data_IF_467901866814
#
_entry.id   IF_467901866814
#
_cell.length_a   1.000
_cell.length_b   1.000
_cell.length_c   1.000
_cell.angle_alpha   90.00
_cell.angle_beta   90.00
_cell.angle_gamma   90.00
#
_symmetry.space_group_name_H-M   'P 1'
#
loop_
_entity.id
_entity.type
_entity.pdbx_description
1 polymer ?
#
# COMPACT_ATOMS: atom_id res chain seq x y z
N UNK A 1 12.34 28.13 0.76
CA UNK A 1 12.92 27.42 0.39
C UNK A 1 14.40 26.48 1.39
N UNK A 2 14.85 27.90 2.29
CA UNK A 2 15.17 27.29 3.28
C UNK A 2 14.90 25.93 4.05
N UNK A 3 14.24 25.73 4.63
CA UNK A 3 13.61 24.22 4.89
C UNK A 3 13.50 22.96 4.25
N UNK A 4 13.49 23.48 2.70
CA UNK A 4 13.52 21.91 1.82
C UNK A 4 15.28 21.87 1.20
N UNK A 5 15.68 23.00 1.63
CA UNK A 5 17.74 22.78 1.32
C UNK A 5 17.47 22.22 2.87
N UNK A 6 17.05 21.97 3.64
CA UNK A 6 18.04 21.82 5.18
C UNK A 6 17.67 20.32 4.96
N UNK A 7 16.00 19.97 5.10
CA UNK A 7 15.41 18.54 4.56
C UNK A 7 16.25 17.81 3.59
N UNK A 8 16.73 18.15 2.59
CA UNK A 8 17.33 17.62 1.66
C UNK A 8 19.19 17.41 1.55
N UNK A 9 19.29 18.26 2.52
CA UNK A 9 21.07 18.17 2.49
C UNK A 9 20.77 16.91 4.49
N UNK A 10 19.85 17.27 5.16
CA UNK A 10 19.35 15.98 6.00
C UNK A 10 19.30 14.91 5.82
N UNK A 11 18.76 14.99 4.54
CA UNK A 11 18.07 13.69 3.62
C UNK A 11 19.49 12.81 2.60
N UNK A 12 20.56 13.96 2.37
CA UNK A 12 21.48 13.66 1.80
C UNK A 12 22.83 13.06 3.12
N UNK A 13 22.95 13.71 3.68
CA UNK A 13 24.09 13.23 5.20
C UNK A 13 23.50 11.80 5.73
N UNK A 14 21.85 11.33 5.69
CA UNK A 14 21.44 10.44 6.19
C UNK A 14 21.80 9.28 4.93
N UNK A 15 22.03 9.70 3.56
CA UNK A 15 22.32 8.83 2.23
C UNK A 15 24.09 8.52 2.78
N UNK A 16 25.02 9.36 3.04
CA UNK A 16 26.26 9.62 3.07
C UNK A 16 26.52 8.58 4.42
N UNK A 17 25.52 8.93 5.06
CA UNK A 17 26.05 7.98 6.61
C UNK A 17 25.64 6.35 6.22
N UNK A 18 24.64 6.33 5.69
CA UNK A 18 24.22 4.71 5.09
C UNK A 18 24.72 4.24 4.54
N UNK A 19 25.79 4.90 3.25
CA UNK A 19 26.78 4.56 2.55
C UNK A 19 27.94 4.35 3.12
N UNK A 20 28.38 5.06 4.51
CA UNK A 20 29.76 4.71 5.17
C UNK A 20 29.16 3.57 6.16
N UNK A 21 28.01 3.20 6.66
CA UNK A 21 27.59 2.30 7.31
C UNK A 21 27.19 1.01 6.33
N UNK A 22 26.98 1.33 5.17
CA UNK A 22 26.40 -0.16 4.27
C UNK A 22 28.27 -0.88 3.99
N UNK A 23 29.33 0.19 3.91
CA UNK A 23 30.77 -0.60 3.78
C UNK A 23 31.31 -0.88 4.43
N UNK A 24 30.79 -0.74 5.66
CA UNK A 24 31.41 -1.10 7.36
C UNK A 24 31.20 -2.41 7.83
N UNK A 25 29.39 -2.64 7.67
CA UNK A 25 28.84 -3.51 8.40
C UNK A 25 27.83 -4.28 7.53
N UNK A 26 28.47 -5.80 7.00
CA UNK A 26 27.57 -6.98 6.70
C UNK A 26 26.38 -7.79 7.79
N UNK A 27 26.43 -6.97 8.66
CA UNK A 27 25.87 -7.79 10.29
C UNK A 27 24.61 -6.76 10.37
N UNK A 28 24.13 -5.79 9.66
CA UNK A 28 23.11 -5.00 9.76
C UNK A 28 21.37 -5.74 9.75
N UNK A 29 21.69 -6.87 9.12
CA UNK A 29 20.58 -7.91 8.94
C UNK A 29 20.14 -8.29 10.59
N UNK A 30 21.64 -9.13 10.98
CA UNK A 30 21.25 -9.15 12.70
C UNK A 30 21.42 -8.48 13.44
N UNK A 31 21.42 -6.90 13.43
CA UNK A 31 21.66 -5.92 14.27
C UNK A 31 20.07 -5.28 14.07
N UNK A 32 19.30 -5.36 12.70
CA UNK A 32 17.60 -4.78 12.69
C UNK A 32 17.19 -6.63 13.22
N UNK A 33 17.56 -7.51 13.15
CA UNK A 33 16.68 -8.55 13.81
C UNK A 33 17.13 -8.80 15.39
N UNK A 34 18.01 -8.05 15.86
CA UNK A 34 18.34 -7.98 17.27
C UNK A 34 17.45 -6.40 17.64
N UNK A 35 17.58 -5.44 17.00
CA UNK A 35 16.54 -4.09 17.66
C UNK A 35 15.42 -4.50 17.76
N UNK A 36 14.82 -5.44 16.49
CA UNK A 36 13.43 -5.60 16.92
C UNK A 36 13.29 -6.68 17.91
N UNK A 37 14.00 -7.32 17.84
CA UNK A 37 13.73 -8.40 19.48
C UNK A 37 13.95 -7.94 20.84
N UNK A 38 15.46 -7.23 21.09
CA UNK A 38 15.29 -6.34 22.29
C UNK A 38 14.41 -5.22 22.37
N UNK A 39 13.70 -4.74 21.40
CA UNK A 39 12.39 -3.62 21.56
C UNK A 39 11.63 -4.57 22.01
N UNK A 40 11.03 -5.75 21.44
CA UNK A 40 9.94 -6.73 21.60
C UNK A 40 9.90 -7.21 23.30
N UNK A 41 11.15 -7.70 23.99
CA UNK A 41 11.59 -8.16 24.69
C UNK A 41 11.30 -7.07 25.98
N UNK A 42 12.18 -5.81 25.84
CA UNK A 42 12.04 -4.94 26.69
C UNK A 42 10.90 -3.99 27.01
N UNK A 43 9.90 -3.91 26.06
CA UNK A 43 8.44 -2.93 26.14
C UNK A 43 7.40 -3.61 27.03
N UNK A 44 8.01 -4.50 27.60
CA UNK A 44 6.86 -5.75 28.40
C UNK A 44 6.83 -5.52 29.92
N UNK A 45 7.59 -4.91 30.23
CA UNK A 45 7.36 -4.75 32.15
C UNK A 45 7.76 -3.27 32.90
N UNK A 46 6.71 -2.83 33.68
CA UNK A 46 6.90 -1.71 35.00
C UNK A 46 6.16 -0.51 34.30
N UNK A 47 4.81 -0.25 34.86
CA UNK A 47 4.78 0.89 35.14
C UNK A 47 4.87 1.50 36.29
N UNK A 48 4.81 2.94 36.88
CA UNK A 48 5.65 3.58 37.97
C UNK A 48 4.02 3.15 38.94
N UNK A 49 5.06 2.33 40.49
CA UNK A 49 4.82 2.42 41.55
C UNK A 49 4.37 3.79 41.97
N UNK A 50 3.35 3.95 42.25
CA UNK A 50 2.73 5.43 43.95
C UNK A 50 2.48 4.65 44.88
N UNK A 51 3.31 4.89 45.86
CA UNK A 51 3.02 4.43 47.35
C UNK A 51 2.62 5.88 47.73
N UNK A 52 0.94 5.68 48.64
CA UNK A 52 1.24 6.25 50.08
C UNK A 52 -0.09 5.84 50.18
N UNK A 53 0.42 5.39 51.91
CA UNK A 53 -0.27 4.67 52.75
C UNK A 53 -1.34 5.79 53.56
N UNK A 54 -2.52 5.78 54.19
CA UNK A 54 -2.78 5.92 55.41
C UNK A 54 -4.09 5.60 55.95
N UNK A 55 -4.40 4.35 56.51
CA UNK A 55 -5.28 4.15 57.78
C UNK A 55 -6.43 4.09 57.27
N UNK A 56 -7.99 3.51 58.31
CA UNK A 56 -8.06 2.55 58.89
C UNK A 56 -9.02 1.62 58.62
N UNK A 57 -9.42 0.72 59.40
CA UNK A 57 -10.26 -0.72 60.66
C UNK A 57 -12.06 -0.75 59.72
N UNK A 58 -11.73 -2.15 59.29
CA UNK A 58 -12.66 -3.22 59.49
C UNK A 58 -14.34 -2.90 59.63
N UNK A 59 -15.08 -3.71 59.22
CA UNK A 59 -16.04 -4.53 59.75
C UNK A 59 -16.71 -5.43 58.50
N UNK A 60 -16.83 -6.81 58.46
CA UNK A 60 -17.41 -7.60 57.74
C UNK A 60 -19.07 -7.40 58.35
N UNK A 61 -19.93 -8.27 57.46
CA UNK A 61 -20.99 -9.17 57.83
C UNK A 61 -22.31 -8.83 56.70
N UNK A 62 -22.39 -10.11 56.25
CA UNK A 62 -23.31 -11.16 55.40
C UNK A 62 -24.52 -10.95 55.83
N UNK A 63 -25.69 -11.44 54.45
CA UNK A 63 -26.57 -12.26 54.97
C UNK A 63 -27.95 -11.95 54.42
N UNK A 64 -28.67 -12.83 53.64
CA UNK A 64 -29.61 -12.98 53.27
C UNK A 64 -30.92 -12.89 52.16
N UNK A 65 -31.13 -13.23 51.12
CA UNK A 65 -32.32 -13.68 50.64
C UNK A 65 -33.36 -14.93 51.05
N UNK A 66 -34.40 -15.51 50.90
CA UNK A 66 -34.77 -15.83 49.69
C UNK A 66 -36.56 -15.37 49.29
N UNK A 67 -36.87 -15.94 47.96
CA UNK A 67 -38.17 -16.59 47.55
C UNK A 67 -39.59 -16.86 48.44
N UNK A 68 -40.77 -16.50 47.84
CA UNK A 68 -41.77 -17.01 46.26
C UNK A 68 -42.64 -16.60 46.96
N UNK A 69 -43.82 -17.20 45.29
CA UNK A 69 -44.85 -17.89 45.30
C UNK A 69 -46.21 -16.89 44.82
N UNK A 70 -46.40 -17.05 43.65
CA UNK A 70 -47.71 -17.05 43.28
C UNK A 70 -48.61 -18.31 43.08
N UNK A 71 -49.77 -17.73 42.90
CA UNK A 71 -51.08 -18.59 41.61
C UNK A 71 -52.34 -17.51 41.65
N UNK A 72 -52.12 -17.67 40.29
CA UNK A 72 -53.79 -17.94 39.53
C UNK A 72 -55.16 -17.71 40.17
N UNK A 73 -56.23 -17.46 39.79
CA UNK A 73 -56.89 -17.80 38.45
C UNK A 73 -58.27 -17.25 37.95
N UNK A 74 -58.90 -17.51 36.71
CA UNK A 74 -59.94 -17.70 36.16
C UNK A 74 -60.63 -16.32 35.99
N UNK A 75 -61.48 -16.48 34.54
CA UNK A 75 -62.54 -15.19 34.08
C UNK A 75 -63.38 -15.80 33.72
N UNK A 76 -64.93 -15.26 33.99
CA UNK A 76 -65.56 -15.16 32.46
C UNK A 76 -66.45 -14.22 32.58
N UNK A 77 -67.10 -13.60 31.67
CA UNK A 77 -68.15 -13.17 30.69
C UNK A 77 -68.89 -11.93 31.08
N UNK A 78 -69.28 -10.31 30.61
CA UNK A 78 -69.80 -9.79 29.62
C UNK A 78 -71.13 -8.64 30.57
N UNK A 79 -70.93 -7.86 29.74
CA UNK A 79 -71.82 -6.79 29.24
C UNK A 79 -72.08 -5.26 30.04
N UNK A 80 -72.32 -3.92 29.31
CA UNK A 80 -72.58 -2.85 29.09
C UNK A 80 -72.03 -1.59 30.18
N UNK A 81 -71.07 -0.71 29.84
CA UNK A 81 -72.01 0.61 29.36
C UNK A 81 -71.09 1.36 29.06
N UNK A 82 -71.03 2.43 28.29
CA UNK A 82 -70.53 3.76 27.39
C UNK A 82 -70.26 4.90 28.54
N UNK A 83 -69.30 5.01 28.54
CA UNK A 83 -68.91 6.40 29.18
C UNK A 83 -67.71 7.04 28.28
N UNK A 84 -68.00 8.00 27.59
CA UNK A 84 -66.30 8.58 26.52
C UNK A 84 -65.42 9.42 27.73
N UNK A 85 -64.51 9.09 27.77
CA UNK A 85 -63.09 9.38 28.61
C UNK A 85 -62.53 10.14 27.23
N UNK A 86 -62.63 11.51 28.40
CA UNK A 86 -61.33 12.66 27.95
C UNK A 86 -60.00 12.31 27.33
N UNK A 87 -59.77 12.39 26.49
CA UNK A 87 -58.38 11.96 25.94
C UNK A 87 -57.18 13.24 26.88
N UNK A 88 -56.73 12.55 27.42
CA UNK A 88 -55.74 13.51 28.20
C UNK A 88 -54.67 14.18 27.42
N UNK A 89 -54.50 15.70 27.69
CA UNK A 89 -53.68 16.51 26.96
C UNK A 89 -52.44 15.73 26.76
N UNK A 90 -51.33 15.21 25.86
CA UNK A 90 -49.89 14.93 25.62
C UNK A 90 -48.80 16.12 26.24
N UNK A 91 -48.12 15.36 27.21
CA UNK A 91 -47.27 16.46 27.63
C UNK A 91 -46.26 17.32 26.41
N UNK A 92 -46.19 18.15 26.54
CA UNK A 92 -45.21 19.34 25.68
C UNK A 92 -44.42 18.40 25.52
N UNK A 93 -42.88 17.55 26.24
CA UNK A 93 -42.08 17.17 26.48
C UNK A 93 -42.16 15.94 24.83
N UNK A 94 -42.99 15.29 24.67
CA UNK A 94 -42.96 14.53 23.95
C UNK A 94 -43.06 15.26 22.08
N UNK A 95 -43.07 16.51 21.68
CA UNK A 95 -43.31 16.83 20.69
C UNK A 95 -42.20 17.79 20.57
N UNK A 96 -41.35 18.39 21.84
CA UNK A 96 -39.91 18.90 21.80
C UNK A 96 -38.61 17.95 21.37
N UNK A 97 -39.01 16.81 21.29
CA UNK A 97 -37.84 15.57 20.89
C UNK A 97 -37.74 15.09 19.21
N UNK A 98 -38.58 15.66 18.57
CA UNK A 98 -39.13 15.39 17.52
C UNK A 98 -38.63 16.70 16.78
N UNK A 99 -37.95 17.54 17.61
CA UNK A 99 -37.75 18.51 16.25
C UNK A 99 -35.77 18.79 16.57
N UNK A 100 -35.71 18.30 17.73
CA UNK A 100 -33.71 17.98 17.52
C UNK A 100 -33.41 17.50 15.51
N UNK A 101 -32.06 18.64 15.72
CA UNK A 101 -32.11 18.29 14.32
C UNK A 101 -31.49 16.84 14.24
N UNK A 102 -32.10 15.77 12.98
CA UNK A 102 -30.67 15.22 13.42
C UNK A 102 -29.87 15.41 13.10
N UNK A 103 -28.93 14.52 13.70
CA UNK A 103 -27.36 14.55 14.26
C UNK A 103 -26.79 14.43 12.96
N UNK A 104 -26.58 15.26 12.01
CA UNK A 104 -25.99 14.78 10.87
C UNK A 104 -24.91 14.35 10.82
N UNK A 105 -25.01 12.40 10.54
CA UNK A 105 -24.16 11.28 10.37
C UNK A 105 -23.01 12.05 9.65
N UNK A 106 -22.06 11.64 10.67
CA UNK A 106 -20.36 12.33 10.47
C UNK A 106 -20.38 12.57 9.05
N UNK A 107 -19.86 13.34 8.40
CA UNK A 107 -19.72 12.97 7.13
C UNK A 107 -18.77 12.38 6.72
N UNK A 108 -18.90 11.46 6.17
CA UNK A 108 -17.74 10.14 5.68
C UNK A 108 -17.06 10.83 4.77
N UNK A 109 -15.39 11.26 5.10
CA UNK A 109 -14.27 11.77 4.66
C UNK A 109 -14.67 11.13 3.37
N UNK A 110 -14.42 11.79 1.93
CA UNK A 110 -14.52 11.15 0.73
C UNK A 110 -14.14 10.25 0.34
N UNK A 111 -14.41 9.01 0.03
CA UNK A 111 -14.03 7.74 -0.31
C UNK A 111 -13.45 8.38 -2.09
N UNK A 112 -12.08 8.03 -1.89
CA UNK A 112 -11.84 8.27 -3.59
C UNK A 112 -11.55 7.00 -4.39
N UNK A 113 -12.84 6.22 -5.07
CA UNK A 113 -12.86 5.22 -5.95
C UNK A 113 -11.71 5.07 -6.62
N UNK A 114 -11.05 5.81 -7.51
CA UNK A 114 -10.10 5.87 -8.95
C UNK A 114 -8.53 4.95 -8.44
N UNK A 115 -8.37 5.49 -6.77
CA UNK A 115 -7.10 5.14 -6.25
C UNK A 115 -7.52 3.46 -5.39
N UNK A 116 -8.47 3.32 -5.63
CA UNK A 116 -8.92 1.77 -5.52
C UNK A 116 -8.62 0.80 -6.79
N UNK A 117 -8.90 1.78 -7.48
CA UNK A 117 -8.58 0.90 -9.09
C UNK A 117 -7.73 0.86 -9.41
N UNK A 118 -6.41 2.20 -9.44
CA UNK A 118 -5.18 2.41 -9.91
C UNK A 118 -4.79 0.83 -9.11
N UNK A 119 -4.69 1.29 -8.10
CA UNK A 119 -4.26 -0.30 -6.87
C UNK A 119 -4.74 -1.32 -7.71
N UNK A 120 -5.49 -1.80 -8.30
CA UNK A 120 -6.34 -3.24 -8.60
C UNK A 120 -5.54 -3.32 -10.06
N UNK A 121 -5.47 -2.11 -10.83
CA UNK A 121 -4.39 -2.01 -12.26
C UNK A 121 -3.22 -2.11 -11.79
N UNK A 122 -2.44 -1.47 -11.05
CA UNK A 122 -0.98 -1.66 -10.41
C UNK A 122 -1.01 -3.49 -9.95
N UNK A 123 -1.69 -4.11 -9.33
CA UNK A 123 -1.60 -5.30 -8.35
C UNK A 123 -1.58 -6.15 -9.97
N UNK A 124 -2.64 -5.70 -11.29
CA UNK A 124 -2.72 -6.81 -11.94
C UNK A 124 -1.29 -6.68 -13.11
N UNK A 125 -0.97 -5.68 -13.04
CA UNK A 125 0.26 -5.21 -13.83
C UNK A 125 1.09 -6.33 -12.71
N UNK A 126 1.83 -6.37 -11.58
CA UNK A 126 2.60 -7.58 -10.66
C UNK A 126 2.45 -8.37 -11.33
N UNK A 127 1.36 -9.30 -11.06
CA UNK A 127 0.68 -10.52 -11.67
C UNK A 127 1.55 -10.46 -13.12
N UNK A 128 1.46 -9.52 -14.35
CA UNK A 128 1.36 -9.60 -15.42
C UNK A 128 2.86 -9.46 -15.34
N UNK A 129 3.39 -9.05 -15.14
CA UNK A 129 4.98 -8.67 -14.72
C UNK A 129 5.51 -10.05 -14.36
N UNK A 130 5.39 -10.76 -13.62
CA UNK A 130 5.47 -11.82 -13.20
C UNK A 130 5.43 -12.99 -14.14
N UNK A 131 4.51 -13.00 -14.56
CA UNK A 131 4.24 -14.03 -15.91
C UNK A 131 4.88 -13.24 -16.86
N UNK A 132 5.65 -12.53 -17.31
CA UNK A 132 7.16 -11.76 -18.56
C UNK A 132 8.25 -12.57 -17.73
N UNK A 133 8.47 -12.47 -15.93
CA UNK A 133 9.98 -12.83 -15.62
C UNK A 133 9.54 -14.52 -16.04
N UNK A 134 8.87 -15.10 -15.88
CA UNK A 134 8.33 -16.67 -16.52
C UNK A 134 9.36 -16.84 -17.57
N UNK A 135 8.63 -16.46 -18.53
CA UNK A 135 9.16 -16.06 -19.79
C UNK A 135 10.35 -15.64 -20.23
N UNK A 136 11.48 -15.36 -19.27
CA UNK A 136 12.19 -14.48 -19.59
C UNK A 136 12.73 -13.37 -19.43
N UNK A 137 11.90 -12.50 -19.66
CA UNK A 137 12.30 -11.06 -19.82
C UNK A 137 13.05 -10.45 -18.50
N UNK A 138 13.11 -10.88 -17.74
CA UNK A 138 13.72 -10.52 -16.11
C UNK A 138 15.12 -10.92 -16.04
N UNK A 139 15.53 -11.65 -16.83
CA UNK A 139 16.98 -12.36 -16.85
C UNK A 139 16.84 -14.36 -16.54
N UNK A 140 17.54 -14.91 -16.62
CA UNK A 140 18.18 -16.19 -16.21
C UNK A 140 18.14 -16.11 -14.05
N UNK A 141 17.18 -17.22 -13.74
CA UNK A 141 17.41 -17.37 -12.05
C UNK A 141 17.19 -16.39 -11.72
N UNK A 142 15.97 -15.09 -11.93
CA UNK A 142 15.41 -14.58 -11.53
C UNK A 142 13.59 -14.05 -10.98
N UNK A 143 13.58 -15.73 -11.43
CA UNK A 143 12.34 -16.22 -11.35
C UNK A 143 12.08 -17.74 -11.07
N UNK A 144 10.67 -17.73 -9.96
CA UNK A 144 10.85 -19.21 -9.55
C UNK A 144 10.85 -20.63 -10.12
N UNK A 145 10.38 -20.13 -11.25
CA UNK A 145 9.98 -21.31 -12.75
C UNK A 145 10.35 -20.40 -13.90
N UNK A 146 11.00 -20.22 -14.54
CA UNK A 146 11.69 -19.99 -16.00
C UNK A 146 11.68 -21.17 -17.27
N UNK A 147 10.70 -20.57 -17.98
CA UNK A 147 10.67 -21.55 -18.88
C UNK A 147 12.06 -21.61 -19.88
N UNK A 148 12.43 -23.24 -20.24
CA UNK A 148 13.68 -23.21 -20.91
C UNK A 148 13.63 -23.09 -22.53
N UNK A 149 14.85 -22.48 -22.58
CA UNK A 149 14.93 -22.27 -24.03
C UNK A 149 15.36 -20.90 -24.51
N UNK A 150 15.77 -19.63 -23.50
CA UNK A 150 16.57 -18.75 -23.85
C UNK A 150 15.20 -17.27 -24.40
N UNK A 151 14.18 -17.76 -23.90
CA UNK A 151 12.90 -16.56 -23.88
C UNK A 151 12.46 -16.18 -24.92
N UNK A 152 12.53 -17.40 -26.39
CA UNK A 152 11.35 -17.69 -27.34
C UNK A 152 12.10 -16.78 -28.27
N UNK A 153 10.62 -16.28 -29.39
CA UNK A 153 11.27 -15.33 -30.62
C UNK A 153 11.95 -14.52 -30.46
N UNK A 154 12.75 -13.62 -31.08
CA UNK A 154 13.36 -12.42 -31.07
C UNK A 154 12.10 -11.15 -30.69
N UNK A 155 10.89 -11.55 -31.54
CA UNK A 155 9.86 -10.08 -31.58
C UNK A 155 9.43 -10.51 -30.68
N UNK A 156 8.84 -12.09 -29.69
CA UNK A 156 8.35 -12.00 -28.10
C UNK A 156 9.41 -10.91 -27.45
N UNK A 157 10.48 -11.90 -27.25
CA UNK A 157 11.41 -11.29 -26.50
C UNK A 157 11.50 -9.80 -26.21
N UNK A 158 11.34 -9.41 -27.35
CA UNK A 158 11.57 -7.68 -27.13
C UNK A 158 10.13 -7.09 -26.36
N UNK A 159 9.06 -7.69 -26.90
CA UNK A 159 7.94 -7.11 -26.16
C UNK A 159 8.10 -7.38 -24.72
N UNK A 160 8.36 -8.57 -24.43
CA UNK A 160 8.07 -8.90 -22.87
C UNK A 160 9.17 -8.12 -22.14
N UNK A 161 10.46 -7.76 -22.77
CA UNK A 161 11.21 -7.71 -22.01
C UNK A 161 10.82 -5.42 -22.30
N UNK A 162 10.79 -5.13 -23.13
CA UNK A 162 10.01 -3.57 -23.46
C UNK A 162 8.89 -3.51 -22.29
N UNK A 163 7.86 -4.52 -22.09
CA UNK A 163 6.99 -4.23 -20.98
C UNK A 163 7.59 -4.39 -19.58
N UNK A 164 8.18 -5.48 -19.08
CA UNK A 164 9.08 -5.41 -18.03
C UNK A 164 10.23 -4.30 -17.59
N UNK A 165 10.55 -3.91 -18.76
CA UNK A 165 11.11 -2.16 -18.41
C UNK A 165 10.74 -0.97 -17.92
N UNK A 166 9.57 -0.94 -18.87
CA UNK A 166 8.94 0.03 -18.79
C UNK A 166 7.70 -0.01 -17.33
N UNK A 167 7.04 -0.98 -17.12
CA UNK A 167 6.64 -1.67 -16.26
C UNK A 167 7.50 -0.86 -14.87
N UNK A 168 8.48 -1.81 -14.82
CA UNK A 168 9.26 -1.54 -13.42
C UNK A 168 10.01 0.00 -13.05
N UNK A 169 9.56 0.50 -14.34
CA UNK A 169 10.27 2.10 -13.90
C UNK A 169 9.51 2.62 -13.21
N UNK A 170 7.98 2.43 -13.42
CA UNK A 170 7.21 3.32 -11.69
C UNK A 170 5.98 2.44 -11.28
N UNK A 171 5.66 1.48 -11.39
CA UNK A 171 4.92 0.44 -11.07
C UNK A 171 4.64 0.53 -9.33
N UNK A 172 5.73 0.19 -8.58
CA UNK A 172 6.26 -0.07 -7.32
C UNK A 172 6.44 1.21 -6.74
N UNK A 173 6.90 2.33 -7.43
CA UNK A 173 6.81 3.60 -6.74
C UNK A 173 5.64 3.85 -7.04
N UNK A 174 4.55 3.96 -7.84
CA UNK A 174 3.72 4.45 -7.84
C UNK A 174 2.72 3.60 -6.41
N UNK A 175 2.92 2.53 -6.48
CA UNK A 175 2.16 1.68 -5.39
C UNK A 175 2.61 2.56 -4.04
N UNK A 176 3.82 3.03 -3.39
CA UNK A 176 4.72 3.85 -2.52
C UNK A 176 3.59 5.17 -2.36
N UNK A 177 3.54 5.98 -3.38
CA UNK A 177 2.86 6.81 -3.91
C UNK A 177 1.39 7.12 -2.83
N UNK A 178 0.56 5.61 -3.93
CA UNK A 178 -1.05 5.59 -3.15
C UNK A 178 -0.51 5.16 -2.27
N UNK A 179 0.01 4.41 -1.06
CA UNK A 179 -0.04 3.78 0.19
C UNK A 179 0.64 4.74 1.02
N UNK A 180 1.28 5.96 0.58
CA UNK A 180 1.74 6.85 1.28
C UNK A 180 0.53 7.78 1.95
N UNK A 181 -0.25 7.96 0.61
CA UNK A 181 -1.08 9.46 0.86
C UNK A 181 -2.12 9.07 1.61
N UNK A 182 -2.67 7.71 2.42
CA UNK A 182 -2.76 7.62 3.45
C UNK A 182 -2.61 7.46 4.88
N UNK A 183 -1.23 7.96 4.79
CA UNK A 183 0.02 7.66 5.87
C UNK A 183 -0.82 8.84 6.57
N UNK A 184 -1.00 10.18 6.84
CA UNK A 184 -1.28 10.95 7.83
C UNK A 184 -2.56 10.72 8.22
N UNK A 185 -3.36 10.40 7.18
CA UNK A 185 -5.28 10.26 8.30
C UNK A 185 -5.37 9.01 8.96
N UNK A 186 -4.14 7.82 8.79
CA UNK A 186 -3.69 7.11 9.03
C UNK A 186 -3.24 6.72 10.59
N UNK A 187 -2.41 8.38 10.97
CA UNK A 187 -1.74 8.38 11.88
C UNK A 187 -2.57 9.53 12.57
N UNK A 188 -3.47 10.35 12.26
CA UNK A 188 -4.08 11.54 12.89
C UNK A 188 -5.16 10.70 14.19
N UNK A 189 -5.54 9.43 13.40
CA UNK A 189 -6.70 8.92 13.77
C UNK A 189 -6.44 7.76 15.34
N UNK A 190 -5.14 8.36 15.84
CA UNK A 190 -4.87 7.03 17.17
C UNK A 190 -3.59 7.18 17.24
N UNK A 191 -2.51 8.29 16.95
CA UNK A 191 -1.12 8.67 17.10
C UNK A 191 -0.09 7.33 17.20
N UNK A 192 1.14 7.88 17.60
CA UNK A 192 1.85 6.44 17.47
C UNK A 192 1.68 4.78 17.92
N UNK A 193 0.95 4.57 18.91
CA UNK A 193 0.68 3.65 19.34
C UNK A 193 -0.13 2.77 18.77
N UNK A 194 -1.51 3.21 18.34
CA UNK A 194 -2.50 2.55 17.58
C UNK A 194 -1.87 2.52 16.21
N UNK A 195 -1.38 3.65 15.56
CA UNK A 195 -0.76 3.60 13.83
C UNK A 195 0.15 2.28 14.23
N UNK A 196 1.40 2.16 14.49
CA UNK A 196 2.21 0.91 14.82
C UNK A 196 1.18 -0.25 14.87
N UNK A 197 1.02 -0.27 16.00
CA UNK A 197 0.08 -1.81 16.44
C UNK A 197 -1.01 -2.46 15.17
N UNK A 198 -1.33 -0.94 14.40
CA UNK A 198 -2.29 -1.49 13.08
C UNK A 198 -0.82 -1.89 11.53
N UNK A 199 -0.12 -0.88 11.73
CA UNK A 199 0.56 -1.50 10.75
C UNK A 199 1.36 -2.52 10.83
N UNK A 200 2.02 -2.60 11.57
CA UNK A 200 2.54 -4.98 12.48
C UNK A 200 1.25 -5.55 11.83
N UNK A 201 -0.02 -5.33 12.36
CA UNK A 201 -1.01 -6.36 11.91
C UNK A 201 -0.94 -6.48 10.23
N UNK A 202 -0.81 -5.68 9.86
CA UNK A 202 -1.36 -5.26 8.31
C UNK A 202 -0.41 -5.63 7.29
N UNK A 203 0.93 -5.24 7.86
CA UNK A 203 2.50 -5.07 6.95
C UNK A 203 3.47 -6.19 7.78
N UNK A 204 3.74 -6.44 8.97
CA UNK A 204 4.64 -7.21 9.17
C UNK A 204 3.96 -9.25 8.91
N UNK A 205 2.90 -8.90 9.63
CA UNK A 205 2.48 -10.65 9.58
C UNK A 205 2.21 -10.81 8.30
N UNK A 206 1.47 -10.03 7.13
CA UNK A 206 1.31 -10.79 5.79
C UNK A 206 3.21 -10.84 5.40
N UNK A 207 4.02 -9.76 5.83
CA UNK A 207 5.19 -10.17 5.00
C UNK A 207 5.83 -11.07 5.77
N UNK A 208 5.81 -11.47 7.09
CA UNK A 208 6.51 -12.96 7.29
C UNK A 208 5.41 -14.13 6.78
N UNK A 209 4.11 -13.84 6.50
CA UNK A 209 3.85 -14.97 5.70
C UNK A 209 4.27 -15.14 4.56
N UNK A 210 4.36 -14.15 3.33
CA UNK A 210 5.26 -14.34 2.95
C UNK A 210 6.86 -14.92 2.54
N UNK A 211 7.37 -14.42 3.92
CA UNK A 211 8.86 -15.04 4.01
C UNK A 211 8.81 -16.66 4.53
N UNK A 212 7.84 -17.13 5.02
CA UNK A 212 8.07 -18.52 5.88
C UNK A 212 6.93 -19.31 5.44
N UNK A 213 6.01 -18.78 4.44
CA UNK A 213 4.45 -19.76 3.95
C UNK A 213 4.67 -19.93 2.59
N UNK A 214 4.78 -18.58 1.61
CA UNK A 214 4.75 -18.29 -0.02
C UNK A 214 5.24 -18.31 -0.42
N UNK A 215 6.65 -18.08 0.08
CA UNK A 215 7.80 -18.39 -0.96
C UNK A 215 8.69 -19.56 -0.81
N UNK A 216 8.56 -20.55 0.60
CA UNK A 216 8.93 -21.99 0.60
C UNK A 216 7.73 -22.85 -0.57
N UNK A 217 6.93 -22.33 -0.28
CA UNK A 217 5.32 -22.84 -1.12
C UNK A 217 6.10 -22.69 -2.83
N UNK A 218 6.54 -21.46 -2.87
CA UNK A 218 6.06 -21.27 -4.16
C UNK A 218 7.53 -21.72 -4.92
N UNK A 219 8.93 -22.15 -4.11
CA UNK A 219 9.62 -22.89 -4.48
C UNK A 219 9.86 -24.16 -4.79
N UNK A 220 8.96 -24.78 -3.74
CA UNK A 220 8.74 -26.54 -4.15
C UNK A 220 7.63 -26.98 -5.03
N UNK A 221 6.99 -25.76 -5.61
CA UNK A 221 5.85 -25.69 -7.05
C UNK A 221 6.95 -25.83 -7.93
N UNK A 222 8.26 -24.89 -7.95
CA UNK A 222 9.04 -24.89 -9.12
C UNK A 222 9.56 -25.45 -9.35
N UNK A 223 9.74 -26.92 -8.07
CA UNK A 223 10.83 -28.13 -7.98
C UNK A 223 11.65 -28.16 -7.18
N UNK A 224 12.07 -27.05 -6.28
CA UNK A 224 13.32 -26.68 -5.50
C UNK A 224 12.76 -27.24 -3.96
N UNK A 225 13.37 -28.20 -3.52
CA UNK A 225 12.91 -28.59 -2.22
C UNK A 225 14.19 -27.88 -1.11
N UNK A 226 15.03 -27.17 -1.78
CA UNK A 226 15.79 -26.41 -0.86
C UNK A 226 15.43 -24.71 -0.70
N UNK A 227 15.48 -24.26 0.23
CA UNK A 227 14.79 -22.90 0.37
C UNK A 227 15.39 -21.99 1.32
N UNK A 228 16.25 -20.80 1.03
CA UNK A 228 16.80 -20.18 1.75
C UNK A 228 15.84 -18.55 2.15
N UNK A 229 15.89 -18.65 2.98
CA UNK A 229 14.63 -17.67 3.43
C UNK A 229 14.85 -16.52 2.81
N UNK A 230 13.76 -15.93 2.08
CA UNK A 230 14.26 -14.61 1.54
C UNK A 230 12.40 -13.75 1.42
N UNK A 231 12.91 -12.44 1.67
CA UNK A 231 11.50 -11.74 1.42
C UNK A 231 10.62 -11.67 0.32
N UNK A 232 11.32 -12.01 -0.80
CA UNK A 232 10.84 -12.36 -2.63
C UNK A 232 9.48 -11.05 -3.07
N UNK A 233 8.58 -11.35 -3.30
CA UNK A 233 7.65 -10.05 -3.90
C UNK A 233 7.42 -9.44 -2.14
N UNK A 234 7.35 -10.04 -1.11
CA UNK A 234 7.04 -9.20 0.27
C UNK A 234 8.17 -8.20 0.47
N UNK A 235 9.45 -7.79 0.06
CA UNK A 235 10.24 -6.69 0.24
C UNK A 235 9.39 -5.47 0.20
N UNK A 236 8.38 -5.36 -0.73
CA UNK A 236 7.41 -3.77 -0.25
C UNK A 236 7.05 -3.79 0.95
N UNK A 237 6.74 -5.01 1.71
CA UNK A 237 5.82 -4.39 2.38
C UNK A 237 6.85 -4.23 4.10
N UNK A 238 7.98 -4.75 3.82
CA UNK A 238 9.04 -4.16 4.56
C UNK A 238 9.54 -3.17 5.04
N UNK A 239 9.65 -2.82 3.25
CA UNK A 239 9.85 -1.02 2.96
C UNK A 239 9.07 -0.11 3.49
N UNK A 240 7.67 -0.38 2.62
CA UNK A 240 7.26 0.41 3.32
C UNK A 240 6.43 0.24 4.87
N UNK A 241 6.78 -0.72 5.46
CA UNK A 241 6.80 -0.69 7.08
C UNK A 241 8.02 0.71 7.95
N UNK A 242 8.78 -0.09 7.15
CA UNK A 242 10.03 1.04 7.60
C UNK A 242 9.39 2.31 7.01
N UNK A 243 8.94 2.84 6.03
CA UNK A 243 8.70 4.13 5.63
C UNK A 243 7.62 4.88 6.84
N UNK A 244 6.80 3.84 6.93
CA UNK A 244 5.98 4.30 7.98
C UNK A 244 6.42 4.62 9.59
N UNK A 245 7.28 3.75 9.53
CA UNK A 245 8.10 4.04 11.11
C UNK A 245 8.76 5.52 11.52
N UNK A 246 9.28 5.95 10.44
CA UNK A 246 10.46 6.72 10.31
C UNK A 246 9.32 7.93 9.82
N UNK A 247 7.86 7.82 9.50
CA UNK A 247 7.45 9.54 8.89
C UNK A 247 6.36 9.02 10.58
N UNK A 248 6.09 8.01 11.12
CA UNK A 248 5.81 7.92 12.59
C UNK A 248 6.30 8.60 13.74
N UNK A 249 7.82 8.32 13.34
CA UNK A 249 9.26 8.75 14.10
C UNK A 249 8.98 10.43 14.25
N UNK A 250 9.60 11.25 12.69
CA UNK A 250 9.22 12.59 13.25
C UNK A 250 8.10 13.21 13.36
N UNK A 251 6.95 12.79 13.25
CA UNK A 251 5.67 13.52 13.79
C UNK A 251 5.61 13.02 15.30
N UNK A 252 6.74 11.98 16.00
CA UNK A 252 6.36 11.94 17.47
C UNK A 252 7.00 13.27 18.39
N UNK A 253 8.00 13.52 17.22
CA UNK A 253 8.96 14.34 17.26
C UNK A 253 8.47 16.05 17.14
N UNK A 254 7.59 15.85 16.27
CA UNK A 254 7.42 17.46 15.66
C UNK A 254 5.68 17.54 15.27
N UNK A 255 4.80 17.37 16.63
CA UNK A 255 3.44 17.31 16.01
C UNK A 255 2.65 18.55 15.07
N UNK A 256 2.84 19.37 15.11
CA UNK A 256 2.45 20.66 14.55
C UNK A 256 1.65 20.74 13.38
N UNK A 257 1.82 19.89 12.22
CA UNK A 257 1.23 19.78 11.07
C UNK A 257 -0.21 18.82 11.55
N UNK A 258 0.14 17.62 12.27
CA UNK A 258 -1.46 16.54 12.19
C UNK A 258 -2.69 17.00 13.36
N UNK A 259 -2.08 17.72 13.77
CA UNK A 259 -3.40 18.46 14.53
C UNK A 259 -4.20 19.24 14.46
N UNK A 260 -3.73 20.21 13.10
CA UNK A 260 -4.93 20.54 12.52
C UNK A 260 -5.62 19.57 11.66
N UNK A 261 -4.90 18.95 11.21
CA UNK A 261 -5.93 17.49 10.35
C UNK A 261 -6.42 16.31 11.46
N UNK A 262 -6.03 16.46 12.32
CA UNK A 262 -6.71 15.76 13.40
C UNK A 262 -8.41 16.40 13.77
N UNK A 263 -8.02 17.77 14.25
CA UNK A 263 -9.05 18.70 14.85
C UNK A 263 -9.75 18.63 13.30
N UNK A 264 -9.32 18.76 12.10
CA UNK A 264 -10.58 19.21 10.99
C UNK A 264 -10.95 17.64 10.81
N UNK A 265 -10.39 16.69 11.33
CA UNK A 265 -11.11 15.25 11.11
C UNK A 265 -12.24 15.47 12.45
N UNK A 266 -11.83 15.38 13.44
CA UNK A 266 -12.63 15.76 14.62
C UNK A 266 -14.28 16.78 14.61
N UNK A 267 -14.10 17.55 13.88
CA UNK A 267 -14.62 19.03 14.09
C UNK A 267 -15.81 18.90 12.99
N UNK A 268 -16.80 18.65 13.07
CA UNK A 268 -18.23 18.48 12.13
C UNK A 268 -18.37 19.62 10.98
N UNK A 269 -17.78 20.78 11.19
CA UNK A 269 -17.30 21.98 10.02
C UNK A 269 -15.90 22.16 9.63
N UNK A 270 -15.62 21.46 9.30
CA UNK A 270 -14.00 21.54 8.31
C UNK A 270 -14.47 21.63 7.19
N UNK A 271 -14.65 22.78 6.62
CA UNK A 271 -14.86 23.31 5.51
C UNK A 271 -13.17 23.11 4.90
N UNK A 272 -13.30 21.96 3.57
CA UNK A 272 -12.03 21.76 2.88
C UNK A 272 -11.04 22.72 3.01
N UNK A 273 -10.11 22.37 3.57
CA UNK A 273 -8.94 22.76 4.33
C UNK A 273 -8.26 23.66 2.96
N UNK A 274 -8.50 24.73 2.23
CA UNK A 274 -7.77 25.54 1.27
C UNK A 274 -6.76 25.88 1.94
N UNK A 275 -5.50 24.93 1.76
CA UNK A 275 -4.67 24.69 2.03
C UNK A 275 -3.80 25.06 0.90
N UNK A 276 -3.90 26.62 0.24
CA UNK A 276 -2.70 27.39 -0.95
C UNK A 276 -1.61 26.67 -0.63
N UNK A 277 -1.18 25.91 -1.79
CA UNK A 277 0.04 25.61 -1.50
C UNK A 277 0.71 25.01 -3.17
N UNK A 278 2.11 24.63 -3.68
CA UNK A 278 2.38 25.61 -4.99
C UNK A 278 2.28 24.56 -5.99
N UNK A 279 1.57 24.89 -6.78
CA UNK A 279 1.82 23.97 -8.33
C UNK A 279 2.76 23.37 -8.53
N UNK A 280 3.94 24.06 -8.09
CA UNK A 280 5.39 23.72 -8.40
C UNK A 280 5.78 21.94 -8.54
N UNK A 281 5.22 21.33 -7.50
CA UNK A 281 5.65 19.87 -7.33
C UNK A 281 4.83 18.99 -8.58
N UNK A 282 4.02 19.59 -9.38
CA UNK A 282 2.94 18.96 -10.56
C UNK A 282 3.72 19.65 -11.50
N UNK A 283 4.33 20.51 -11.29
CA UNK A 283 5.10 21.37 -12.74
C UNK A 283 5.84 20.15 -13.30
N UNK A 284 5.57 20.92 -14.83
CA UNK A 284 6.83 19.66 -15.83
C UNK A 284 7.86 20.24 -15.51
N UNK A 285 8.57 21.37 -15.34
CA UNK A 285 9.99 21.45 -14.86
C UNK A 285 10.50 20.71 -13.85
N UNK A 286 9.28 20.84 -12.71
CA UNK A 286 10.37 19.87 -11.72
C UNK A 286 9.84 18.08 -11.65
N UNK A 287 8.96 18.06 -12.55
CA UNK A 287 9.06 16.62 -13.46
C UNK A 287 10.01 16.02 -13.94
N UNK A 288 10.29 16.93 -14.95
CA UNK A 288 11.63 16.47 -15.75
C UNK A 288 13.36 16.87 -14.89
N UNK A 289 13.44 18.08 -13.68
CA UNK A 289 14.47 18.06 -12.41
C UNK A 289 14.44 16.48 -11.95
N UNK A 290 13.31 16.37 -10.95
CA UNK A 290 13.55 15.24 -10.50
C UNK A 290 13.07 14.15 -10.64
N UNK A 291 13.15 13.91 -12.06
CA UNK A 291 13.17 12.76 -12.81
C UNK A 291 14.58 12.34 -13.34
N UNK A 292 15.36 13.59 -13.46
CA UNK A 292 16.61 13.58 -14.08
C UNK A 292 17.66 13.42 -12.87
N UNK A 293 17.22 14.31 -12.14
CA UNK A 293 18.17 14.06 -10.51
C UNK A 293 17.83 13.18 -9.84
N UNK A 294 16.96 12.78 -9.08
CA UNK A 294 16.89 11.96 -7.90
C UNK A 294 16.58 10.87 -8.63
N UNK A 295 15.02 10.56 -9.82
CA UNK A 295 15.01 9.13 -10.21
C UNK A 295 16.07 8.48 -10.78
N UNK A 296 16.70 9.61 -11.47
CA UNK A 296 17.55 9.01 -12.65
C UNK A 296 19.34 9.34 -11.99
N UNK A 297 19.81 10.46 -11.58
CA UNK A 297 21.55 9.97 -11.53
C UNK A 297 21.46 9.89 -10.00
N UNK A 298 20.47 10.34 -9.01
CA UNK A 298 21.07 9.46 -7.53
C UNK A 298 20.58 7.95 -7.86
N UNK A 299 20.09 7.29 -8.32
CA UNK A 299 20.05 5.88 -9.12
C UNK A 299 21.35 5.30 -8.99
N UNK A 300 22.34 5.93 -9.76
CA UNK A 300 23.67 5.67 -10.38
C UNK A 300 24.30 4.99 -9.12
N UNK A 301 24.42 5.48 -7.81
CA UNK A 301 25.46 5.20 -7.09
C UNK A 301 24.93 3.36 -6.56
N UNK A 302 23.68 3.29 -6.39
CA UNK A 302 22.88 2.10 -5.88
C UNK A 302 22.89 1.05 -7.00
N UNK A 303 23.01 1.64 -8.18
CA UNK A 303 22.89 0.57 -9.38
C UNK A 303 24.52 -0.42 -9.62
N UNK A 304 25.78 0.91 -9.01
CA UNK A 304 27.19 0.46 -9.13
C UNK A 304 27.17 -0.26 -7.58
N UNK A 305 26.52 -0.07 -7.19
CA UNK A 305 27.28 -0.28 -5.66
C UNK A 305 26.48 -1.93 -5.11
N UNK A 306 25.11 -1.67 -5.23
CA UNK A 306 24.56 -2.63 -4.91
C UNK A 306 24.59 -4.16 -5.04
N UNK A 307 24.99 -4.53 -6.33
CA UNK A 307 24.70 -6.12 -6.87
C UNK A 307 23.22 -6.24 -6.78
N UNK A 308 22.54 -5.59 -7.57
CA UNK A 308 21.29 -5.78 -7.94
C UNK A 308 20.23 -5.78 -6.69
N UNK A 309 20.47 -5.57 -5.87
CA UNK A 309 20.01 -5.26 -4.89
C UNK A 309 20.24 -4.79 -3.53
N UNK A 310 18.93 -3.33 -2.55
CA UNK A 310 19.28 -3.01 -1.24
C UNK A 310 18.60 -3.09 -0.60
N UNK A 311 18.99 -3.78 0.58
CA UNK A 311 18.38 -4.84 1.64
C UNK A 311 16.71 -5.34 0.95
N UNK A 312 17.26 -5.98 0.08
CA UNK A 312 16.32 -7.10 -0.54
C UNK A 312 15.14 -6.29 -1.20
N UNK A 313 15.32 -5.10 -1.60
CA UNK A 313 14.64 -4.27 -2.39
C UNK A 313 15.35 -4.48 -3.71
N UNK A 314 15.15 -5.30 -4.82
CA UNK A 314 15.77 -4.90 -6.23
C UNK A 314 16.19 -3.75 -6.64
N UNK A 315 17.11 -3.28 -6.97
CA UNK A 315 17.88 -2.27 -7.58
C UNK A 315 17.95 -2.10 -9.18
N UNK A 316 16.77 -1.70 -9.41
CA UNK A 316 17.01 -1.28 -10.56
C UNK A 316 16.45 -0.12 -11.65
N UNK A 317 15.81 0.29 -12.43
CA UNK A 317 14.91 1.28 -13.30
C UNK A 317 13.61 1.74 -12.43
N UNK A 318 13.59 2.73 -11.97
CA UNK A 318 12.56 2.89 -11.03
C UNK A 318 12.11 2.44 -9.47
N UNK A 319 13.38 2.46 -8.71
CA UNK A 319 13.35 2.15 -7.75
C UNK A 319 13.98 2.88 -7.20
N UNK A 320 13.94 2.32 -5.20
CA UNK A 320 15.24 3.12 -4.17
C UNK A 320 14.59 4.31 -4.31
N UNK A 321 15.10 5.02 -5.09
CA UNK A 321 15.56 6.78 -5.24
C UNK A 321 14.19 7.07 -5.94
N UNK A 322 13.88 6.51 -6.63
CA UNK A 322 12.14 6.50 -7.08
C UNK A 322 10.83 6.58 -5.94
N UNK A 323 11.21 5.32 -5.10
CA UNK A 323 10.57 5.02 -4.01
C UNK A 323 10.23 5.83 -2.86
N UNK A 324 11.38 6.47 -2.67
CA UNK A 324 11.80 7.74 -1.56
C UNK A 324 10.91 8.88 -2.05
N UNK A 325 10.95 9.21 -3.76
CA UNK A 325 10.44 10.52 -4.04
C UNK A 325 9.16 9.97 -3.92
N UNK A 326 8.50 9.23 -4.34
CA UNK A 326 7.19 8.90 -4.84
C UNK A 326 6.36 8.74 -3.55
N UNK A 327 7.48 8.33 -2.46
CA UNK A 327 6.35 7.94 -0.83
C UNK A 327 6.11 9.57 -0.41
N UNK A 328 7.40 10.16 -0.56
CA UNK A 328 7.29 11.75 -0.20
C UNK A 328 5.97 12.19 -0.66
N UNK A 329 6.13 12.63 -2.35
CA UNK A 329 5.56 12.72 -3.17
C UNK A 329 3.73 12.88 -2.66
N UNK A 330 2.93 11.20 -2.18
CA UNK A 330 2.14 10.62 -1.49
C UNK A 330 1.64 11.62 -0.32
N UNK A 331 2.80 11.64 0.79
CA UNK A 331 2.51 12.38 2.07
C UNK A 331 1.58 13.80 1.18
N UNK A 332 2.38 14.83 0.97
CA UNK A 332 2.81 15.90 0.08
C UNK A 332 1.25 16.20 -0.75
N UNK A 333 0.82 15.43 -1.58
CA UNK A 333 -0.55 14.84 -2.07
C UNK A 333 -1.79 14.92 -1.11
N UNK A 334 -1.50 14.37 -0.12
CA UNK A 334 -2.54 14.40 0.82
C UNK A 334 -2.14 15.69 1.77
N UNK A 335 -1.50 16.39 2.29
CA UNK A 335 -1.30 17.23 3.36
C UNK A 335 -1.28 18.61 2.21
N UNK A 336 -1.78 18.24 0.93
CA UNK A 336 -1.53 19.20 -0.12
C UNK A 336 -3.11 19.55 -0.26
N UNK A 337 -3.96 18.36 -0.50
CA UNK A 337 -5.23 18.07 -1.17
C UNK A 337 -4.99 17.74 -2.62
N UNK A 338 -4.01 17.19 -3.24
CA UNK A 338 -3.96 17.45 -4.17
C UNK A 338 -4.74 15.94 -5.25
N UNK A 339 -5.72 15.20 -4.62
CA UNK A 339 -6.21 14.66 -5.40
C UNK A 339 -7.89 14.82 -4.76
N UNK A 340 -7.89 15.25 -4.37
CA UNK A 340 -9.14 15.95 -3.97
C UNK A 340 -9.62 17.03 -4.68
N UNK A 341 -8.99 17.29 -5.81
CA UNK A 341 -9.64 18.31 -6.65
C UNK A 341 -8.94 17.68 -8.15
N UNK A 342 -9.55 18.28 -9.28
CA UNK A 342 -9.29 17.49 -10.81
C UNK A 342 -7.86 17.58 -10.99
N UNK A 343 -7.32 16.91 -10.91
CA UNK A 343 -5.27 16.96 -11.22
C UNK A 343 -5.25 17.52 -12.71
N UNK A 344 -6.18 17.30 -13.72
CA UNK A 344 -6.14 17.90 -15.19
C UNK A 344 -5.96 19.70 -14.75
N UNK A 345 -6.47 20.06 -14.10
CA UNK A 345 -6.66 21.78 -13.49
C UNK A 345 -5.46 21.98 -12.75
N UNK A 346 -4.99 21.47 -12.34
CA UNK A 346 -3.77 21.69 -11.30
C UNK A 346 -2.38 21.45 -12.16
N UNK A 347 -2.46 21.04 -13.57
CA UNK A 347 -1.34 20.96 -14.41
C UNK A 347 -0.70 22.16 -15.12
N UNK A 348 0.27 22.19 -15.51
CA UNK A 348 1.12 23.36 -16.39
C UNK A 348 0.67 23.37 -17.43
N UNK A 349 0.55 22.07 -18.13
CA UNK A 349 0.22 21.32 -19.48
C UNK A 349 -0.76 20.73 -19.82
N UNK A 350 -1.30 20.52 -20.80
CA UNK A 350 -2.64 19.90 -21.44
C UNK A 350 -2.73 18.24 -21.07
N UNK A 351 -3.18 17.61 -20.54
CA UNK A 351 -3.15 15.55 -20.08
C UNK A 351 -2.88 15.50 -21.88
N UNK A 352 -3.32 15.86 -22.66
CA UNK A 352 -2.16 15.58 -24.21
C UNK A 352 -0.97 15.26 -24.42
N UNK A 353 -0.36 16.58 -23.77
CA UNK A 353 0.93 16.79 -23.56
C UNK A 353 1.51 15.99 -22.92
N UNK A 354 1.34 15.84 -21.65
CA UNK A 354 2.07 14.73 -20.23
C UNK A 354 1.65 13.38 -21.67
N UNK A 355 0.39 12.97 -22.26
CA UNK A 355 0.61 11.48 -22.74
C UNK A 355 1.61 11.53 -24.00
N UNK A 356 2.03 12.80 -25.07
CA UNK A 356 3.23 13.03 -25.55
C UNK A 356 4.24 12.24 -25.15
N UNK A 357 4.74 13.30 -23.82
CA UNK A 357 6.19 12.89 -22.99
C UNK A 357 6.22 11.72 -22.56
N UNK A 358 5.34 10.98 -22.00
CA UNK A 358 5.15 9.20 -21.70
C UNK A 358 5.55 8.74 -22.88
N UNK A 359 5.05 8.80 -24.17
CA UNK A 359 5.53 8.05 -25.48
C UNK A 359 6.55 8.25 -25.81
N UNK A 360 7.35 8.96 -25.90
CA UNK A 360 8.34 9.66 -26.22
C UNK A 360 9.44 9.11 -25.33
N UNK A 361 9.15 9.11 -23.74
CA UNK A 361 10.33 8.04 -22.76
C UNK A 361 10.07 6.51 -23.38
N UNK A 362 8.49 6.40 -23.34
CA UNK A 362 8.38 4.67 -23.04
C UNK A 362 9.30 4.29 -24.79
N UNK A 363 8.90 5.31 -25.93
CA UNK A 363 10.12 4.85 -27.14
C UNK A 363 11.42 5.43 -27.14
N UNK A 364 12.01 6.06 -26.32
CA UNK A 364 13.55 6.22 -25.84
C UNK A 364 14.24 5.08 -25.58
N UNK A 365 13.35 4.59 -23.91
CA UNK A 365 13.66 3.64 -23.29
C UNK A 365 13.91 2.50 -24.06
N UNK A 366 12.65 2.02 -24.79
CA UNK A 366 12.68 1.08 -25.58
C UNK A 366 13.70 0.75 -26.61
N UNK A 367 13.83 2.07 -27.32
CA UNK A 367 14.94 1.59 -28.37
C UNK A 367 16.72 1.79 -27.77
N UNK A 368 16.75 2.77 -26.87
CA UNK A 368 18.08 2.87 -25.79
C UNK A 368 18.08 1.16 -25.03
N UNK A 369 16.82 0.58 -25.16
CA UNK A 369 17.34 -0.84 -24.20
C UNK A 369 17.70 -2.00 -25.49
N UNK A 370 17.82 -1.56 -26.53
CA UNK A 370 18.54 -2.21 -27.42
C UNK A 370 19.94 -2.50 -27.90
N UNK A 371 21.12 -1.63 -26.33
CA UNK A 371 22.17 -1.71 -26.71
C UNK A 371 22.67 -0.96 -25.10
N UNK A 372 22.24 -1.80 -24.23
CA UNK A 372 22.30 -1.06 -22.93
C UNK A 372 23.65 -0.65 -22.75
N UNK A 373 24.71 -1.67 -23.29
CA UNK A 373 26.16 -0.90 -22.59
C UNK A 373 26.65 0.28 -23.42
N UNK A 374 25.92 0.98 -24.66
CA UNK A 374 26.04 1.72 -24.74
C UNK A 374 25.47 3.01 -24.29
N UNK A 375 24.05 2.86 -24.22
CA UNK A 375 22.50 3.55 -23.79
C UNK A 375 22.34 3.52 -22.21
N UNK A 376 22.79 3.07 -21.44
CA UNK A 376 22.57 2.24 -20.15
C UNK A 376 22.20 3.97 -19.45
N UNK A 377 22.93 5.10 -19.76
CA UNK A 377 22.99 5.98 -18.88
C UNK A 377 21.27 6.66 -19.67
N UNK A 378 21.28 6.60 -20.53
CA UNK A 378 19.83 7.39 -21.03
C UNK A 378 18.95 6.09 -20.56
N UNK A 379 18.71 5.44 -20.45
CA UNK A 379 17.76 4.19 -19.78
C UNK A 379 17.43 4.60 -18.42
N UNK A 380 18.51 4.76 -17.81
CA UNK A 380 18.51 5.47 -16.25
C UNK A 380 17.89 6.59 -16.86
N UNK A 381 18.38 7.78 -17.19
CA UNK A 381 17.28 9.29 -17.26
C UNK A 381 16.08 9.12 -17.74
N UNK A 382 15.84 8.56 -18.92
CA UNK A 382 14.91 8.09 -19.32
C UNK A 382 13.65 7.66 -18.11
N UNK A 383 13.95 6.57 -17.66
CA UNK A 383 13.14 5.69 -16.91
C UNK A 383 12.92 6.74 -15.57
N UNK A 384 14.12 7.53 -15.17
CA UNK A 384 13.32 8.65 -13.98
C UNK A 384 12.28 9.65 -14.19
N UNK A 385 12.20 10.14 -16.00
CA UNK A 385 11.47 11.23 -15.62
C UNK A 385 10.03 10.38 -16.46
N UNK A 386 9.99 9.32 -16.85
CA UNK A 386 8.94 8.22 -17.25
C UNK A 386 8.34 7.54 -15.47
N UNK A 387 9.06 7.66 -15.12
CA UNK A 387 8.33 7.32 -13.59
C UNK A 387 7.46 7.81 -12.97
N UNK A 388 7.96 9.48 -13.33
CA UNK A 388 6.78 10.93 -12.54
C UNK A 388 5.88 10.84 -13.48
N UNK A 389 6.27 10.62 -14.83
CA UNK A 389 5.38 10.92 -16.12
C UNK A 389 4.26 10.13 -15.88
N UNK A 390 4.48 8.93 -16.15
CA UNK A 390 3.53 8.07 -16.20
C UNK A 390 2.51 7.56 -14.85
N UNK A 391 3.29 7.83 -13.81
CA UNK A 391 2.42 7.82 -12.32
C UNK A 391 1.43 8.84 -12.49
N UNK A 392 1.88 9.80 -13.08
CA UNK A 392 1.08 11.13 -12.94
C UNK A 392 -0.31 10.69 -14.16
N UNK A 393 0.29 10.45 -15.24
CA UNK A 393 -0.92 9.97 -16.20
C UNK A 393 -1.59 8.88 -15.91
N UNK A 394 -1.15 7.70 -15.29
CA UNK A 394 -2.09 7.19 -14.31
C UNK A 394 -3.16 7.56 -13.31
N UNK A 395 -2.76 8.19 -12.60
CA UNK A 395 -3.43 8.98 -11.72
C UNK A 395 -4.67 10.01 -12.24
N UNK A 396 -4.16 11.17 -13.42
CA UNK A 396 -4.97 11.08 -14.39
C UNK A 396 -6.37 10.23 -15.34
N UNK A 397 -5.33 9.56 -15.62
CA UNK A 397 -6.33 8.72 -16.06
C UNK A 397 -7.79 7.86 -15.67
N UNK A 398 -7.26 7.71 -14.13
CA UNK A 398 -8.41 6.87 -13.06
C UNK A 398 -9.05 7.93 -12.08
N UNK A 399 -8.67 9.10 -12.47
CA UNK A 399 -9.34 10.14 -12.00
C UNK A 399 -10.76 10.78 -12.54
N UNK A 400 -10.60 10.86 -13.77
CA UNK A 400 -10.92 10.96 -14.70
C UNK A 400 -12.24 10.15 -15.49
N UNK A 401 -11.70 8.96 -15.72
CA UNK A 401 -12.43 7.76 -15.78
C UNK A 401 -12.48 6.48 -15.05
N UNK A 402 -11.72 6.64 -14.73
CA UNK A 402 -11.74 5.25 -13.14
C UNK A 402 -12.48 5.25 -11.98
N UNK A 403 -13.16 6.35 -11.72
CA UNK A 403 -13.41 7.33 -10.46
C UNK A 403 -14.77 6.46 -10.19
N UNK A 404 -14.77 5.08 -10.44
CA UNK A 404 -15.88 4.41 -10.34
C UNK A 404 -16.42 3.26 -9.29
N UNK A 405 -17.33 3.21 -8.22
CA UNK A 405 -17.05 1.84 -7.81
C UNK A 405 -18.59 1.17 -8.24
N UNK A 406 -18.35 -0.02 -8.45
CA UNK A 406 -18.83 -1.05 -8.69
C UNK A 406 -19.13 -2.57 -7.63
N UNK A 407 -19.51 -3.34 -8.17
CA UNK A 407 -19.86 -4.67 -7.37
C UNK A 407 -17.96 -5.06 -7.81
N UNK A 408 -18.16 -5.25 -9.44
CA UNK A 408 -16.62 -5.60 -9.44
C UNK A 408 -15.84 -5.32 -9.18
N UNK A 409 -15.25 -3.39 -9.25
CA UNK A 409 -14.51 -2.87 -8.93
C UNK A 409 -14.43 -3.17 -7.57
N UNK A 410 -15.16 -3.35 -6.81
CA UNK A 410 -14.86 -3.51 -5.05
C UNK A 410 -14.49 -5.50 -4.71
N UNK A 411 -15.06 -5.95 -5.90
CA UNK A 411 -14.42 -7.35 -5.55
C UNK A 411 -12.93 -6.88 -5.89
N UNK A 412 -12.48 -7.05 -6.55
CA UNK A 412 -11.31 -6.60 -7.29
C UNK A 412 -10.42 -6.10 -6.31
N UNK A 413 -11.01 -4.79 -5.60
CA UNK A 413 -10.43 -3.55 -5.02
C UNK A 413 -10.02 -4.50 -3.58
N UNK A 414 -11.08 -5.62 -3.15
CA UNK A 414 -10.86 -6.47 -1.75
C UNK A 414 -9.63 -7.86 -2.14
N UNK A 415 -9.42 -7.79 -3.13
CA UNK A 415 -8.89 -9.08 -3.81
C UNK A 415 -7.52 -8.71 -3.93
N UNK A 416 -7.22 -7.14 -3.81
CA UNK A 416 -6.03 -6.86 -4.59
C UNK A 416 -4.55 -6.67 -3.58
N UNK A 417 -4.82 -6.41 -2.86
CA UNK A 417 -3.82 -6.88 -1.30
C UNK A 417 -3.22 -8.31 -1.13
N UNK A 418 -4.39 -9.31 -1.26
CA UNK A 418 -4.11 -10.75 -0.97
C UNK A 418 -3.34 -11.54 -2.64
N UNK A 419 -4.08 -10.87 -3.77
CA UNK A 419 -3.29 -11.11 -5.09
C UNK A 419 -2.00 -11.14 -5.10
N UNK A 420 -1.49 -9.68 -4.10
CA UNK A 420 0.25 -9.40 -4.81
C UNK A 420 0.63 -10.52 -3.74
N UNK A 421 0.39 -10.63 -2.15
CA UNK A 421 1.34 -11.84 -1.58
C UNK A 421 1.08 -13.44 -2.36
N UNK A 422 -0.11 -13.90 -2.84
CA UNK A 422 -0.26 -14.84 -3.51
C UNK A 422 0.11 -15.27 -4.90
N UNK A 423 0.05 -14.13 -5.96
CA UNK A 423 0.17 -14.44 -6.99
C UNK A 423 1.68 -14.86 -7.92
N UNK A 424 2.95 -15.23 -7.05
CA UNK A 424 4.20 -15.81 -6.94
C UNK A 424 4.09 -17.03 -7.44
N UNK A 425 3.25 -18.17 -6.20
CA UNK A 425 2.80 -19.51 -6.15
C UNK A 425 1.69 -19.68 -7.48
N UNK A 426 0.58 -18.73 -7.38
CA UNK A 426 -0.19 -18.98 -8.74
C UNK A 426 0.51 -18.85 -10.01
N UNK A 427 1.43 -17.65 -10.19
CA UNK A 427 1.74 -17.81 -11.61
C UNK A 427 3.02 -19.03 -12.16
N UNK A 428 3.52 -19.51 -10.75
CA UNK A 428 4.65 -20.76 -10.86
C UNK A 428 3.90 -21.75 -11.02
N UNK A 429 2.80 -21.97 -10.26
CA UNK A 429 2.03 -23.33 -10.88
C UNK A 429 1.12 -23.40 -12.04
N UNK A 430 0.35 -22.23 -13.10
CA UNK A 430 0.49 -22.20 -14.21
C UNK A 430 1.44 -22.53 -15.05
N UNK A 431 2.42 -21.51 -14.77
CA UNK A 431 3.96 -22.14 -15.35
C UNK A 431 3.98 -23.79 -15.81
N UNK A 432 4.03 -24.47 -14.07
CA UNK A 432 4.11 -25.92 -14.38
C UNK A 432 3.10 -26.20 -15.20
N UNK A 433 2.37 -25.79 -15.16
CA UNK A 433 1.12 -26.42 -16.13
C UNK A 433 1.18 -26.47 -17.52
N UNK A 434 1.18 -25.20 -17.93
CA UNK A 434 2.07 -25.27 -18.91
C UNK A 434 2.49 -25.91 -19.61
N UNK A 435 3.75 -26.28 -18.66
CA UNK A 435 5.13 -26.95 -19.22
C UNK A 435 4.59 -28.49 -19.63
N UNK A 436 4.18 -28.76 -18.56
CA UNK A 436 3.28 -30.17 -18.62
C UNK A 436 2.88 -30.55 -20.04
N UNK A 437 1.80 -29.07 -20.35
CA UNK A 437 0.92 -29.67 -21.24
C UNK A 437 1.43 -29.34 -22.59
N UNK A 438 2.45 -28.22 -22.48
CA UNK A 438 3.50 -27.86 -24.42
C UNK A 438 3.93 -29.17 -24.30
N UNK A 439 4.51 -30.17 -23.26
CA UNK A 439 5.61 -31.52 -23.37
C UNK A 439 6.91 -30.88 -24.16
N UNK A 440 7.47 -31.18 -25.30
CA UNK A 440 8.66 -30.49 -26.36
C UNK A 440 8.73 -29.50 -26.84
N UNK A 441 6.95 -29.42 -27.20
CA UNK A 441 6.63 -28.20 -28.00
C UNK A 441 6.22 -26.59 -27.25
N UNK A 442 7.28 -26.17 -26.71
CA UNK A 442 7.26 -25.17 -26.03
C UNK A 442 6.71 -23.86 -26.70
N UNK A 443 5.25 -23.35 -27.04
CA UNK A 443 5.22 -21.98 -27.76
C UNK A 443 5.38 -20.66 -26.47
N UNK A 444 6.27 -19.97 -26.84
CA UNK A 444 6.23 -18.69 -25.77
C UNK A 444 4.77 -17.88 -25.84
N UNK A 445 4.39 -17.24 -26.87
CA UNK A 445 3.60 -16.37 -26.93
C UNK A 445 2.48 -17.15 -26.32
N UNK A 446 1.77 -18.29 -26.94
CA UNK A 446 1.08 -18.86 -26.54
C UNK A 446 0.78 -19.33 -25.00
N UNK A 447 1.91 -19.92 -24.06
CA UNK A 447 2.31 -19.96 -23.21
C UNK A 447 2.25 -18.84 -22.21
N UNK A 448 2.68 -17.66 -22.51
CA UNK A 448 2.87 -16.19 -21.73
C UNK A 448 1.21 -16.10 -21.72
N UNK A 449 0.15 -15.90 -23.24
CA UNK A 449 -1.11 -16.07 -22.66
C UNK A 449 -1.95 -16.70 -21.63
N UNK A 450 -1.51 -18.10 -22.01
CA UNK A 450 -1.91 -19.16 -20.85
C UNK A 450 -1.79 -18.63 -19.54
N UNK A 451 -0.46 -18.28 -19.55
CA UNK A 451 -0.03 -18.32 -18.37
C UNK A 451 -0.29 -16.87 -16.98
N UNK A 452 -0.78 -15.75 -18.14
CA UNK A 452 -1.27 -14.22 -17.64
C UNK A 452 -2.98 -14.64 -17.68
N UNK A 453 -3.66 -15.19 -18.21
CA UNK A 453 -4.97 -15.42 -17.90
C UNK A 453 -5.45 -16.83 -17.12
N UNK A 454 -4.62 -17.62 -16.98
CA UNK A 454 -5.60 -18.83 -16.14
C UNK A 454 -4.21 -17.97 -14.50
N UNK A 455 -3.38 -17.07 -14.57
CA UNK A 455 -2.98 -16.42 -13.01
C UNK A 455 -4.29 -15.72 -12.71
N UNK A 456 -4.49 -14.66 -13.51
CA UNK A 456 -5.24 -13.55 -13.12
C UNK A 456 -6.50 -13.82 -13.07
N UNK A 457 -7.17 -15.02 -13.42
CA UNK A 457 -8.46 -15.63 -13.29
C UNK A 457 -8.52 -16.59 -11.70
N UNK A 458 -7.20 -17.00 -11.86
CA UNK A 458 -7.20 -17.97 -10.64
C UNK A 458 -7.04 -16.95 -9.35
N UNK A 459 -6.31 -16.14 -9.41
CA UNK A 459 -5.43 -15.60 -8.19
C UNK A 459 -6.54 -14.64 -7.19
N UNK A 460 -7.40 -13.60 -8.42
CA UNK A 460 -8.34 -13.06 -7.69
C UNK A 460 -9.69 -13.88 -6.63
N UNK A 461 -10.08 -14.90 -7.14
CA UNK A 461 -11.21 -15.32 -6.63
C UNK A 461 -10.66 -15.63 -5.32
N UNK A 462 -8.88 -16.59 -5.65
CA UNK A 462 -8.40 -17.31 -4.36
C UNK A 462 -8.30 -16.34 -3.21
N UNK A 463 -7.71 -14.85 -3.60
CA UNK A 463 -7.06 -13.83 -2.59
C UNK A 463 -8.39 -13.24 -1.99
N UNK A 464 -9.76 -13.38 -2.96
CA UNK A 464 -10.87 -12.68 -2.20
C UNK A 464 -11.59 -13.64 -1.19
N UNK A 465 -11.17 -15.06 -1.55
CA UNK A 465 -11.85 -15.62 -0.98
C UNK A 465 -11.49 -15.86 0.71
N UNK A 466 -9.67 -16.04 0.66
CA UNK A 466 -9.21 -15.60 1.73
C UNK A 466 -9.35 -14.88 2.48
N UNK A 467 -9.64 -13.56 2.05
CA UNK A 467 -9.88 -12.14 2.70
C UNK A 467 -11.03 -12.30 3.12
N UNK A 468 -11.83 -13.40 3.46
CA UNK A 468 -13.60 -13.48 3.94
C UNK A 468 -13.34 -14.23 4.70
N UNK A 469 -11.93 -14.61 5.54
CA UNK A 469 -11.83 -15.73 6.42
C UNK A 469 -11.49 -14.66 7.94
N UNK A 470 -12.38 -15.07 8.94
CA UNK A 470 -12.04 -14.60 10.06
C UNK A 470 -11.24 -14.65 10.69
N UNK A 471 -10.24 -13.54 10.95
CA UNK A 471 -9.24 -13.36 11.32
C UNK A 471 -8.09 -12.52 9.82
N UNK A 472 -8.31 -12.85 9.01
CA UNK A 472 -8.10 -12.51 7.48
C UNK A 472 -8.42 -11.19 7.46
N UNK A 473 -9.59 -11.32 7.39
CA UNK A 473 -10.28 -10.33 6.65
C UNK A 473 -10.01 -8.81 7.16
N UNK A 474 -9.46 -8.84 8.35
CA UNK A 474 -8.58 -7.89 9.03
C UNK A 474 -7.33 -7.22 8.33
N UNK A 475 -6.45 -8.28 7.93
CA UNK A 475 -4.87 -8.21 7.27
C UNK A 475 -4.83 -7.85 5.81
N UNK A 476 -5.95 -8.50 5.51
CA UNK A 476 -5.88 -8.70 3.66
C UNK A 476 -6.88 -8.01 2.80
#
# INVERSE_FOLDING_TARGET
MAAAWQTITAWACLLLAGVAVHLALGEVVLTVLLIVFTTVAFTGRKGPQQINDSHAEDVDIEVQHPDEDEPTTANPLNASEQTPKLRPLRSPSAELRRSAPAEAAPVAAARLPFLDNVKVFLTALVVLHHCACAFGACGEGTWYLIVKGGGGPRAFRFCVKTFVTLNQAYFMTLFFFVSAYFVPTSYAKGGWPTFQANKRRRLLVPALAVLLVASPLTTLVAGNLTYAPSPGVGWYLWWLLLFNVVYASFQSVNPPVDEALAEALTGADAAPTAARGPRLLLSTVFRIGAGLGICGLALLPFLVLTKGSFASMPVSIGSVTCDFLMFYLGLQAKKQGWLERPLAEQLDVHPLVLLTFVVVEAAGIAVASLDVDKFGLVVVMLAGMFCLDMSLLVLLTFQRWGNVETRVTRFLARGAFGVYLLHPLVVTAATRVYLKLAGDGVNYPVGFAFVAVVSLLVVWPLAYSLAQLPGLKTIL
#
